data_IF_675164763058
#
_entry.id   IF_675164763058
#
_cell.length_a   1.000
_cell.length_b   1.000
_cell.length_c   1.000
_cell.angle_alpha   90.00
_cell.angle_beta   90.00
_cell.angle_gamma   90.00
#
_symmetry.space_group_name_H-M   'P 1'
#
loop_
_entity.id
_entity.type
_entity.pdbx_description
1 polymer ?
#
# COMPACT_ATOMS: atom_id res chain seq x y z
N UNK A 1 2.55 2.77 0.29
CA UNK A 1 1.32 3.11 -0.65
C UNK A 1 0.65 4.49 -0.03
N UNK A 2 -0.17 4.69 -0.29
CA UNK A 2 -1.67 5.61 0.09
C UNK A 2 -1.65 5.82 1.59
N UNK A 3 -1.67 4.65 2.05
CA UNK A 3 -1.86 4.92 3.98
C UNK A 3 -1.01 5.31 4.61
N UNK A 4 -1.66 5.94 5.38
CA UNK A 4 -0.77 6.72 6.69
C UNK A 4 -1.54 6.20 8.12
N UNK A 5 -0.05 6.08 8.85
CA UNK A 5 -0.54 5.81 10.28
C UNK A 5 -1.54 7.42 11.05
N UNK A 6 -1.17 8.04 9.97
CA UNK A 6 -1.57 9.76 10.58
C UNK A 6 -3.18 9.84 10.97
N UNK A 7 -3.81 8.92 10.23
CA UNK A 7 -5.23 8.83 9.29
C UNK A 7 -5.80 8.34 10.95
N UNK A 8 -5.16 7.84 12.17
CA UNK A 8 -5.44 6.80 13.22
C UNK A 8 -4.39 7.39 14.47
N UNK A 9 -4.08 8.52 14.03
CA UNK A 9 -3.12 9.08 15.39
C UNK A 9 -3.97 9.32 16.69
N UNK A 10 -4.81 9.13 16.52
CA UNK A 10 -5.64 9.65 18.10
C UNK A 10 -5.32 8.31 18.96
N UNK A 11 -4.82 8.17 20.27
CA UNK A 11 -4.84 6.85 21.00
C UNK A 11 -6.36 6.66 21.54
N UNK A 12 -7.27 7.39 21.93
CA UNK A 12 -8.66 7.54 21.53
C UNK A 12 -9.77 8.09 21.17
N UNK A 13 -11.09 7.87 21.09
CA UNK A 13 -12.05 9.09 20.75
C UNK A 13 -13.15 8.89 21.01
N UNK A 14 -13.66 9.76 21.82
CA UNK A 14 -14.82 10.39 22.35
C UNK A 14 -16.07 10.20 21.27
N UNK A 15 -16.10 10.28 20.18
CA UNK A 15 -16.44 9.91 18.47
C UNK A 15 -16.33 9.00 17.78
N UNK A 16 -17.43 8.70 17.73
CA UNK A 16 -17.16 7.27 16.59
C UNK A 16 -16.32 8.07 14.95
N UNK A 17 -15.61 6.98 13.96
CA UNK A 17 -15.55 7.80 12.84
C UNK A 17 -16.98 7.60 11.87
N UNK A 18 -16.53 8.88 11.16
CA UNK A 18 -18.30 8.66 10.23
C UNK A 18 -17.33 9.45 8.79
N UNK A 19 -17.55 8.14 7.97
CA UNK A 19 -17.00 8.98 6.72
C UNK A 19 -18.18 8.80 5.54
N UNK A 20 -19.20 9.22 6.25
CA UNK A 20 -20.39 9.81 5.25
C UNK A 20 -20.83 8.95 4.24
N UNK A 21 -20.45 8.01 4.03
CA UNK A 21 -20.47 7.16 2.45
C UNK A 21 -19.60 5.95 2.29
N UNK A 22 -19.93 4.88 1.57
CA UNK A 22 -18.73 3.61 1.68
C UNK A 22 -18.33 4.46 -0.26
N UNK A 23 -16.90 3.65 0.06
CA UNK A 23 -15.82 4.40 -0.59
C UNK A 23 -15.02 3.58 -1.27
N UNK A 24 -14.88 3.62 -2.70
CA UNK A 24 -13.61 2.94 -3.46
C UNK A 24 -12.70 3.68 -4.03
N UNK A 25 -11.28 3.39 -3.52
CA UNK A 25 -10.52 4.32 -4.65
C UNK A 25 -9.45 2.96 -5.45
N UNK A 26 -9.16 3.40 -6.48
CA UNK A 26 -8.36 2.77 -7.23
C UNK A 26 -7.14 3.96 -7.52
N UNK A 27 -6.04 3.30 -7.61
CA UNK A 27 -4.45 3.93 -8.07
C UNK A 27 -4.00 2.72 -8.82
N UNK A 28 -3.60 3.32 -10.18
CA UNK A 28 -2.88 2.37 -11.19
C UNK A 28 -1.66 3.88 -11.42
N UNK A 29 -0.36 2.89 -11.25
CA UNK A 29 1.06 3.61 -11.32
C UNK A 29 1.55 3.05 -12.62
N UNK A 30 2.57 3.61 -13.72
CA UNK A 30 3.19 2.94 -14.47
C UNK A 30 4.91 3.21 -14.40
N UNK A 31 5.67 2.85 -14.27
CA UNK A 31 7.07 3.87 -14.01
C UNK A 31 7.86 2.86 -15.20
N UNK A 32 8.16 3.09 -16.27
CA UNK A 32 9.31 3.12 -17.14
C UNK A 32 10.49 3.01 -16.65
N UNK A 33 11.70 2.28 -16.51
CA UNK A 33 12.89 2.20 -16.19
C UNK A 33 13.56 2.42 -16.67
N UNK A 34 15.08 3.35 -17.00
CA UNK A 34 15.76 3.49 -18.12
C UNK A 34 16.29 2.36 -17.99
N UNK A 35 17.64 1.38 -18.84
CA UNK A 35 18.39 0.39 -19.65
C UNK A 35 19.28 0.58 -18.02
N UNK A 36 19.70 1.94 -17.67
CA UNK A 36 20.63 1.33 -16.96
C UNK A 36 20.64 0.65 -15.55
N UNK A 37 18.81 0.28 -14.63
CA UNK A 37 18.24 0.06 -13.56
C UNK A 37 18.27 -1.21 -14.32
N UNK A 38 17.45 -1.93 -13.34
CA UNK A 38 17.11 -3.42 -12.96
C UNK A 38 16.09 -3.64 -11.54
N UNK A 39 15.04 -3.84 -11.82
CA UNK A 39 14.46 -4.29 -10.68
C UNK A 39 15.25 -5.57 -9.44
N UNK A 40 15.37 -5.39 -8.08
CA UNK A 40 16.16 -5.91 -7.63
C UNK A 40 15.44 -6.86 -6.42
N UNK A 41 14.07 -6.54 -6.22
CA UNK A 41 13.04 -6.57 -5.11
C UNK A 41 12.09 -5.88 -5.84
N UNK A 42 11.04 -6.46 -5.77
CA UNK A 42 9.58 -6.16 -5.20
C UNK A 42 8.79 -6.27 -4.13
N UNK A 43 8.12 -5.86 -3.45
CA UNK A 43 7.39 -6.21 -2.32
C UNK A 43 6.81 -7.13 -2.57
N UNK A 44 6.25 -8.34 -1.73
CA UNK A 44 5.23 -9.22 -2.04
C UNK A 44 3.74 -8.30 -2.08
N UNK A 45 2.57 -8.97 -2.47
CA UNK A 45 1.41 -8.30 -2.66
C UNK A 45 0.77 -8.73 -1.50
N UNK A 46 0.00 -7.18 -0.65
CA UNK A 46 -0.55 -6.63 0.35
C UNK A 46 -2.28 -6.67 0.39
N UNK A 47 -2.62 -8.07 0.88
CA UNK A 47 -4.04 -8.39 0.50
C UNK A 47 -4.47 -8.40 2.28
N UNK A 48 -4.83 -7.24 2.24
CA UNK A 48 -5.70 -7.19 4.15
C UNK A 48 -7.57 -7.39 3.60
N UNK A 49 -8.38 -8.23 4.05
CA UNK A 49 -9.59 -8.26 4.31
C UNK A 49 -9.90 -7.97 5.64
N UNK A 50 -10.80 -7.04 5.67
CA UNK A 50 -11.66 -6.90 7.15
C UNK A 50 -13.29 -6.82 7.19
N UNK A 51 -13.84 -6.28 8.41
CA UNK A 51 -14.81 -5.82 8.50
C UNK A 51 -15.06 -4.95 7.83
N UNK A 52 -14.13 -3.80 7.66
CA UNK A 52 -14.04 -2.41 7.88
C UNK A 52 -13.92 -2.01 6.55
N UNK A 53 -12.71 -2.82 5.75
CA UNK A 53 -12.35 -2.59 4.56
C UNK A 53 -11.56 -3.39 3.68
N UNK A 54 -11.45 -3.65 2.93
CA UNK A 54 -10.63 -4.55 1.48
C UNK A 54 -9.62 -3.73 1.17
N UNK A 55 -8.33 -4.11 1.64
CA UNK A 55 -6.91 -3.30 1.18
C UNK A 55 -6.03 -4.22 -0.23
N UNK A 56 -5.93 -4.17 -1.30
CA UNK A 56 -5.16 -4.19 -1.97
C UNK A 56 -4.10 -3.58 -2.67
N UNK A 57 -2.68 -3.88 -2.25
CA UNK A 57 -1.65 -3.28 -3.14
C UNK A 57 -0.32 -4.48 -3.82
N UNK A 58 -0.51 -4.09 -4.65
CA UNK A 58 0.80 -5.12 -5.85
C UNK A 58 1.67 -4.39 -6.78
N UNK A 59 2.90 -4.94 -6.72
CA UNK A 59 4.02 -4.71 -7.55
C UNK A 59 4.16 -5.63 -8.67
N UNK A 60 4.34 -5.51 -9.78
CA UNK A 60 4.56 -6.15 -10.84
C UNK A 60 5.98 -5.65 -11.84
N UNK A 61 6.59 -6.85 -12.47
CA UNK A 61 7.76 -5.96 -13.54
C UNK A 61 7.23 -6.64 -14.60
N UNK A 62 6.99 -6.02 -15.94
CA UNK A 62 7.66 -6.96 -17.07
C UNK A 62 8.11 -5.13 -18.28
N UNK A 63 8.88 -5.86 -19.14
CA UNK A 63 9.18 -5.12 -20.08
C UNK A 63 10.09 -3.38 -19.74
N UNK A 64 10.59 -3.63 -18.93
CA UNK A 64 11.39 -2.77 -17.91
C UNK A 64 10.64 -1.65 -17.72
N UNK A 65 9.16 -2.01 -17.15
CA UNK A 65 8.02 -1.10 -16.68
C UNK A 65 7.76 -1.85 -15.13
N UNK A 66 7.89 -0.79 -14.14
CA UNK A 66 7.10 -1.16 -12.86
C UNK A 66 5.76 -0.91 -13.04
N UNK A 67 4.87 -1.83 -12.51
CA UNK A 67 3.23 -1.25 -12.39
C UNK A 67 3.13 -1.20 -10.77
N UNK A 68 2.24 -0.25 -10.54
CA UNK A 68 1.66 -0.37 -9.25
C UNK A 68 0.16 -0.12 -9.12
N UNK A 69 -0.21 -1.20 -8.63
CA UNK A 69 -1.66 -1.38 -8.69
C UNK A 69 -2.29 -1.16 -6.84
N UNK A 70 -3.14 -0.08 -6.39
CA UNK A 70 -3.84 0.16 -5.02
C UNK A 70 -5.21 0.03 -5.36
N UNK A 71 -6.20 -0.64 -4.43
CA UNK A 71 -7.67 -0.80 -4.06
C UNK A 71 -7.57 -0.65 -2.81
N UNK A 72 -8.44 0.21 -2.05
CA UNK A 72 -9.17 0.29 -1.43
C UNK A 72 -10.54 0.52 -1.68
N UNK A 73 -11.29 -0.19 -0.49
CA UNK A 73 -12.41 -0.45 -0.74
C UNK A 73 -13.25 -0.55 0.70
N UNK A 74 -13.76 0.50 1.03
CA UNK A 74 -14.37 0.48 2.90
C UNK A 74 -15.59 0.29 2.39
N UNK A 75 -16.25 -0.90 3.79
CA UNK A 75 -17.06 -1.69 4.02
C UNK A 75 -18.25 -1.01 5.59
N UNK A 76 -17.60 -0.64 5.58
CA UNK A 76 -18.19 0.05 7.12
C UNK A 76 -18.37 2.31 6.45
N UNK A 77 -19.19 2.67 6.73
CA UNK A 77 -19.37 3.87 6.72
C UNK A 77 -19.01 4.53 8.12
N UNK A 78 -18.91 3.85 9.06
CA UNK A 78 -18.99 4.47 10.71
C UNK A 78 -18.02 3.38 11.23
N UNK A 79 -17.18 3.73 12.14
CA UNK A 79 -16.18 3.05 13.64
C UNK A 79 -16.93 3.21 14.38
N UNK A 80 -17.25 2.88 15.59
CA UNK A 80 -18.01 2.55 16.39
C UNK A 80 -16.71 3.26 17.89
N UNK A 81 -16.88 4.23 19.20
CA UNK A 81 -15.89 4.17 20.03
C UNK A 81 -15.08 3.06 20.41
N UNK A 82 -16.02 1.92 20.41
CA UNK A 82 -15.69 0.82 21.06
C UNK A 82 -14.55 0.12 20.03
N UNK A 83 -14.94 -0.03 18.81
CA UNK A 83 -14.36 -0.44 17.67
C UNK A 83 -12.80 -0.02 17.25
N UNK A 84 -12.55 1.70 17.84
CA UNK A 84 -11.65 2.48 17.16
C UNK A 84 -10.10 1.54 17.54
N UNK A 85 -10.04 1.63 18.90
CA UNK A 85 -8.51 0.46 19.26
C UNK A 85 -8.53 -0.68 18.09
N UNK A 86 -9.20 -1.68 17.73
CA UNK A 86 -8.95 -2.62 16.81
C UNK A 86 -8.96 -2.09 15.32
N UNK A 87 -9.53 -1.29 14.63
CA UNK A 87 -9.71 -0.76 13.61
C UNK A 87 -8.15 0.19 13.65
N UNK A 88 -7.54 1.04 14.52
CA UNK A 88 -6.21 1.50 15.08
C UNK A 88 -5.11 0.29 14.51
N UNK A 89 -5.31 -0.38 15.41
CA UNK A 89 -4.33 -1.65 15.62
C UNK A 89 -3.97 -2.18 13.83
N UNK A 90 -5.35 -2.30 13.15
CA UNK A 90 -4.99 -3.64 11.84
C UNK A 90 -4.70 -2.24 11.05
N UNK A 91 -5.12 -0.83 11.13
CA UNK A 91 -4.97 0.03 10.35
C UNK A 91 -3.41 1.30 10.13
N UNK A 92 -2.93 0.88 11.58
CA UNK A 92 -1.07 0.98 11.97
C UNK A 92 -0.61 -0.66 10.87
N UNK A 93 -0.95 -1.51 11.27
CA UNK A 93 -0.36 -2.62 11.02
C UNK A 93 -0.29 -2.61 9.46
N UNK A 94 -1.53 -1.97 8.87
CA UNK A 94 -1.97 -2.04 7.17
C UNK A 94 -0.61 -1.01 6.45
N UNK A 95 -0.63 0.10 7.58
CA UNK A 95 0.31 1.44 7.19
C UNK A 95 1.65 0.75 7.27
N UNK A 96 2.61 0.21 7.97
CA UNK A 96 3.67 -0.37 8.04
C UNK A 96 4.02 -1.16 6.65
N UNK A 97 3.25 -2.58 6.61
CA UNK A 97 3.30 -2.96 5.29
C UNK A 97 3.19 -2.39 4.12
N UNK A 98 2.69 -1.16 4.31
CA UNK A 98 2.55 -0.54 2.54
C UNK A 98 3.81 0.70 2.50
N UNK A 99 5.10 0.59 3.76
CA UNK A 99 5.93 1.09 3.64
C UNK A 99 7.31 0.56 3.20
N UNK A 100 7.32 -0.87 2.36
CA UNK A 100 8.04 -1.47 1.84
C UNK A 100 7.86 -1.02 0.43
N UNK A 101 9.51 -0.52 -0.01
CA UNK A 101 9.69 0.05 -1.16
C UNK A 101 10.32 -1.32 -2.58
N UNK A 102 10.13 -0.90 -3.51
CA UNK A 102 10.46 -1.63 -5.02
C UNK A 102 11.85 -1.31 -4.60
N UNK A 103 12.87 -1.79 -4.51
CA UNK A 103 14.80 -1.58 -4.66
C UNK A 103 15.03 -2.04 -5.94
N UNK A 104 15.81 -1.27 -6.52
CA UNK A 104 16.43 -0.78 -7.79
C UNK A 104 17.98 -1.50 -7.85
N UNK A 105 18.52 -1.95 -8.59
CA UNK A 105 19.86 -1.93 -8.94
C UNK A 105 20.74 -1.46 -10.28
N UNK A 106 21.85 -0.98 -10.41
CA UNK A 106 22.18 -0.70 -11.36
C UNK A 106 22.71 -2.04 -12.29
N UNK A 107 22.30 -1.81 -13.73
CA UNK A 107 22.85 -2.85 -14.54
C UNK A 107 24.79 -2.62 -14.59
N UNK A 108 25.87 -3.53 -14.43
CA UNK A 108 26.83 -3.48 -14.46
C UNK A 108 27.00 -4.44 -15.51
N UNK A 109 27.34 -3.26 -16.98
CA UNK A 109 27.91 -4.32 -17.90
C UNK A 109 29.18 -4.95 -17.38
N UNK A 110 29.26 -5.70 -17.24
CA UNK A 110 30.46 -6.81 -17.21
C UNK A 110 31.78 -6.72 -18.65
N UNK A 111 32.52 -5.78 -18.58
CA UNK A 111 33.62 -5.91 -18.90
C UNK A 111 34.07 -6.91 -19.65
N UNK A 112 33.84 -7.17 -20.85
CA UNK A 112 34.69 -8.23 -22.00
C UNK A 112 35.92 -8.11 -21.32
N UNK A 113 36.72 -9.00 -20.77
CA UNK A 113 38.54 -9.50 -21.09
C UNK A 113 38.02 -10.68 -22.28
N UNK A 114 38.62 -10.17 -23.26
CA UNK A 114 38.70 -11.10 -24.74
C UNK A 114 39.52 -12.46 -24.44
#
# INVERSE_FOLDING_TARGET
GGVSADFVSREKRSYPLDFGGLRESKTLIQIKLPDSLRVKYLPPPIIKDTRWFTYINKYTFSNSTVYFEELMSEKATRISVDEYTQYKEVYEELARQTDKQVVLSKVTSGSGDS
#
